data_IF_459151985321
#
_entry.id   IF_459151985321
#
_cell.length_a   1.000
_cell.length_b   1.000
_cell.length_c   1.000
_cell.angle_alpha   90.00
_cell.angle_beta   90.00
_cell.angle_gamma   90.00
#
_symmetry.space_group_name_H-M   'P 1'
#
loop_
_entity.id
_entity.type
_entity.pdbx_description
1 polymer ?
#
# COMPACT_ATOMS: atom_id res chain seq x y z
N UNK A 1 26.03 -19.08 -64.35
CA UNK A 1 25.17 -17.95 -63.71
C UNK A 1 24.22 -18.83 -62.74
N UNK A 2 25.31 -19.15 -61.44
CA UNK A 2 25.25 -20.32 -60.25
C UNK A 2 24.25 -18.59 -59.39
N UNK A 3 23.09 -18.49 -58.92
CA UNK A 3 22.69 -17.59 -57.75
C UNK A 3 23.08 -18.45 -56.61
N UNK A 4 23.27 -17.69 -55.87
CA UNK A 4 23.83 -17.55 -54.59
C UNK A 4 22.49 -17.82 -54.02
N UNK A 5 21.94 -18.68 -53.14
CA UNK A 5 20.69 -19.01 -52.32
C UNK A 5 21.06 -18.45 -51.16
N UNK A 6 20.83 -17.11 -51.01
CA UNK A 6 21.07 -16.77 -49.65
C UNK A 6 20.23 -17.23 -48.44
N UNK A 7 20.77 -18.14 -47.62
CA UNK A 7 19.95 -18.85 -46.45
C UNK A 7 20.52 -17.92 -45.58
N UNK A 8 18.56 -17.48 -45.59
CA UNK A 8 18.12 -16.76 -44.28
C UNK A 8 17.91 -17.44 -43.41
N UNK A 9 18.74 -16.91 -42.16
CA UNK A 9 18.43 -17.50 -40.58
C UNK A 9 17.24 -17.81 -40.32
N UNK A 10 16.82 -18.63 -39.78
CA UNK A 10 15.09 -18.46 -39.65
C UNK A 10 14.93 -17.60 -38.27
N UNK A 11 14.10 -16.61 -38.12
CA UNK A 11 13.45 -15.83 -37.65
C UNK A 11 12.70 -16.61 -35.86
N UNK A 12 13.45 -15.85 -34.85
CA UNK A 12 12.47 -16.61 -33.95
C UNK A 12 11.78 -15.56 -33.31
N UNK A 13 10.84 -15.65 -32.41
CA UNK A 13 9.68 -15.10 -31.76
C UNK A 13 10.28 -14.54 -30.85
N UNK A 14 10.12 -12.52 -30.75
CA UNK A 14 10.60 -11.47 -29.82
C UNK A 14 10.29 -11.88 -28.17
N UNK A 15 9.28 -12.78 -27.76
CA UNK A 15 8.89 -12.52 -26.41
C UNK A 15 10.18 -13.90 -25.75
N UNK A 16 10.86 -13.22 -24.32
CA UNK A 16 12.11 -13.88 -23.95
C UNK A 16 11.68 -15.32 -23.50
N UNK A 17 10.71 -15.71 -23.52
CA UNK A 17 10.34 -17.02 -22.75
C UNK A 17 9.50 -17.75 -24.45
N UNK A 18 9.65 -17.36 -25.47
CA UNK A 18 8.66 -17.97 -26.73
C UNK A 18 9.98 -18.43 -27.88
N UNK A 19 10.34 -19.61 -27.75
CA UNK A 19 11.59 -19.85 -29.05
C UNK A 19 10.85 -20.41 -29.91
N UNK A 20 9.40 -20.12 -30.41
CA UNK A 20 9.07 -20.51 -31.53
C UNK A 20 9.32 -19.58 -33.02
N UNK A 21 9.85 -20.57 -33.82
CA UNK A 21 10.03 -20.21 -35.19
C UNK A 21 9.10 -19.62 -36.12
N UNK A 22 9.76 -18.44 -36.33
CA UNK A 22 8.92 -17.54 -37.16
C UNK A 22 9.41 -17.82 -39.19
N UNK A 23 8.35 -17.94 -39.80
CA UNK A 23 8.23 -17.95 -41.38
C UNK A 23 9.54 -17.07 -41.95
N UNK A 24 10.23 -16.96 -42.70
CA UNK A 24 11.24 -16.35 -43.31
C UNK A 24 10.81 -15.04 -43.92
N UNK A 25 9.80 -14.78 -44.03
CA UNK A 25 8.84 -14.03 -44.75
C UNK A 25 7.63 -13.60 -43.71
N UNK A 26 7.75 -13.62 -42.47
CA UNK A 26 6.85 -13.29 -41.52
C UNK A 26 6.93 -11.59 -41.33
N UNK A 27 5.41 -11.14 -41.45
CA UNK A 27 5.66 -9.59 -41.02
C UNK A 27 6.22 -8.99 -39.80
N UNK A 28 5.49 -10.02 -38.68
CA UNK A 28 5.47 -9.89 -37.06
C UNK A 28 6.47 -10.22 -36.66
N UNK A 29 6.79 -9.53 -35.04
CA UNK A 29 7.95 -10.14 -34.34
C UNK A 29 7.57 -11.24 -33.32
N UNK A 30 6.40 -11.11 -33.26
CA UNK A 30 5.72 -12.31 -32.37
C UNK A 30 5.26 -13.30 -32.97
N UNK A 31 4.98 -14.31 -32.68
CA UNK A 31 4.22 -15.44 -33.51
C UNK A 31 2.76 -15.13 -32.77
N UNK A 32 1.84 -15.51 -34.13
CA UNK A 32 0.57 -16.22 -34.08
C UNK A 32 0.10 -15.82 -32.60
N UNK A 33 0.82 -17.35 -31.91
CA UNK A 33 -0.12 -17.86 -30.49
C UNK A 33 0.21 -16.60 -29.55
N UNK A 34 1.27 -16.18 -29.11
CA UNK A 34 1.75 -14.69 -28.34
C UNK A 34 0.84 -13.84 -28.95
N UNK A 35 0.60 -13.40 -29.95
CA UNK A 35 -0.05 -12.43 -30.35
C UNK A 35 -1.51 -12.36 -29.84
N UNK A 36 -2.23 -13.44 -30.35
CA UNK A 36 -3.55 -13.87 -29.58
C UNK A 36 -3.45 -13.92 -27.87
N UNK A 37 -2.31 -14.47 -27.63
CA UNK A 37 -2.47 -14.45 -26.08
C UNK A 37 -2.86 -12.87 -25.17
N UNK A 38 -1.76 -12.04 -26.11
CA UNK A 38 -1.54 -10.36 -25.88
C UNK A 38 -2.74 -9.63 -26.02
N UNK A 39 -3.91 -10.50 -27.42
CA UNK A 39 -5.08 -9.73 -27.47
C UNK A 39 -6.00 -9.78 -26.58
N UNK A 40 -5.97 -11.78 -25.89
CA UNK A 40 -7.15 -11.90 -24.85
C UNK A 40 -7.08 -11.02 -23.50
N UNK A 41 -5.48 -11.01 -23.34
CA UNK A 41 -5.44 -10.15 -21.82
C UNK A 41 -5.59 -8.82 -22.22
N UNK A 42 -5.31 -8.44 -23.17
CA UNK A 42 -5.83 -6.90 -23.10
C UNK A 42 -7.75 -6.90 -23.53
N UNK A 43 -8.01 -7.71 -24.03
CA UNK A 43 -10.13 -7.77 -24.16
C UNK A 43 -10.02 -8.03 -22.70
N UNK A 44 -9.58 -8.77 -21.93
CA UNK A 44 -10.20 -9.26 -19.96
C UNK A 44 -9.52 -7.70 -19.75
N UNK A 45 -8.34 -6.69 -19.86
CA UNK A 45 -8.10 -5.97 -19.34
C UNK A 45 -9.34 -5.06 -19.42
N UNK A 46 -9.74 -4.65 -20.84
CA UNK A 46 -10.68 -3.57 -20.99
C UNK A 46 -12.43 -4.17 -20.78
N UNK A 47 -12.18 -5.36 -20.37
CA UNK A 47 -13.58 -5.82 -19.54
C UNK A 47 -13.62 -5.36 -18.15
N UNK A 48 -12.75 -5.66 -17.13
CA UNK A 48 -12.16 -5.26 -16.27
C UNK A 48 -12.37 -3.61 -15.64
N UNK A 49 -11.93 -2.86 -16.78
CA UNK A 49 -12.20 -1.55 -16.89
C UNK A 49 -13.19 -1.27 -16.88
N UNK A 50 -14.22 -1.57 -17.47
CA UNK A 50 -15.51 -1.18 -18.13
C UNK A 50 -16.54 -1.53 -16.86
N UNK A 51 -16.06 -2.70 -16.40
CA UNK A 51 -17.00 -3.72 -15.05
C UNK A 51 -16.73 -2.46 -13.96
N UNK A 52 -15.62 -2.25 -13.90
CA UNK A 52 -15.17 -0.76 -12.29
C UNK A 52 -15.81 0.03 -12.39
N UNK A 53 -16.28 0.67 -14.30
CA UNK A 53 -16.74 2.13 -14.60
C UNK A 53 -18.05 1.95 -14.05
N UNK A 54 -18.36 0.88 -14.28
CA UNK A 54 -19.97 0.60 -14.24
C UNK A 54 -20.47 0.53 -12.78
N UNK A 55 -20.12 0.01 -11.85
CA UNK A 55 -19.68 -0.10 -10.67
C UNK A 55 -19.56 1.58 -9.79
N UNK A 56 -18.61 2.05 -10.52
CA UNK A 56 -18.55 3.65 -9.68
C UNK A 56 -20.01 4.58 -10.30
N UNK A 57 -20.73 4.00 -11.42
CA UNK A 57 -21.96 4.90 -11.79
C UNK A 57 -22.68 3.79 -11.00
N UNK A 58 -23.16 3.20 -10.26
CA UNK A 58 -24.49 2.86 -9.78
C UNK A 58 -24.47 3.78 -8.15
N UNK A 59 -23.41 3.89 -7.70
CA UNK A 59 -23.37 4.51 -6.39
C UNK A 59 -23.48 6.27 -6.26
N UNK A 60 -23.52 6.59 -7.55
CA UNK A 60 -24.02 7.81 -7.77
C UNK A 60 -25.08 8.60 -8.13
N UNK A 61 -26.33 7.01 -8.10
CA UNK A 61 -27.55 7.78 -8.75
C UNK A 61 -27.97 7.39 -7.43
N UNK A 62 -28.70 8.13 -6.53
CA UNK A 62 -29.30 8.26 -4.90
C UNK A 62 -28.79 9.08 -4.51
N UNK A 63 -29.41 10.51 -5.06
CA UNK A 63 -30.49 11.85 -4.33
C UNK A 63 -30.84 12.43 -5.21
N UNK A 64 -31.74 12.55 -6.35
CA UNK A 64 -32.62 13.34 -7.34
C UNK A 64 -33.47 14.05 -6.77
N UNK A 65 -33.12 15.29 -5.90
CA UNK A 65 -34.12 16.22 -5.01
C UNK A 65 -34.97 16.71 -6.66
N UNK A 66 -36.20 16.78 -6.33
CA UNK A 66 -37.81 17.45 -7.37
C UNK A 66 -37.64 18.63 -6.83
N UNK A 67 -37.03 19.31 -7.79
CA UNK A 67 -37.06 20.57 -7.46
C UNK A 67 -38.25 20.61 -8.29
N UNK A 68 -39.09 21.79 -8.07
CA UNK A 68 -40.14 22.38 -8.37
C UNK A 68 -39.91 23.54 -9.11
N UNK A 69 -40.75 22.60 -10.51
CA UNK A 69 -40.81 24.00 -11.55
C UNK A 69 -41.17 25.70 -11.36
N UNK A 70 -40.35 26.20 -11.92
CA UNK A 70 -40.80 28.06 -11.97
C UNK A 70 -39.48 28.69 -13.47
N UNK A 71 -40.37 29.25 -14.03
CA UNK A 71 -40.50 29.66 -15.35
C UNK A 71 -39.02 30.45 -15.48
N UNK A 72 -38.04 31.11 -16.39
CA UNK A 72 -37.68 31.92 -16.81
C UNK A 72 -36.56 33.00 -16.58
N UNK A 73 -35.86 32.46 -17.39
CA UNK A 73 -34.68 33.76 -17.75
C UNK A 73 -33.34 33.44 -18.69
N UNK A 74 -33.36 33.61 -20.27
CA UNK A 74 -32.43 33.72 -20.98
C UNK A 74 -30.63 33.96 -19.86
N UNK A 75 -29.79 33.28 -20.35
CA UNK A 75 -28.57 33.52 -21.53
C UNK A 75 -27.17 33.25 -21.13
N UNK A 76 -26.67 32.84 -22.26
CA UNK A 76 -25.43 32.01 -22.56
C UNK A 76 -24.53 31.59 -21.35
N UNK A 77 -24.59 30.63 -21.84
CA UNK A 77 -23.26 30.00 -20.66
C UNK A 77 -22.22 28.51 -21.73
N UNK A 78 -21.26 29.37 -22.04
CA UNK A 78 -20.28 28.50 -22.99
C UNK A 78 -19.70 27.52 -22.22
N UNK A 79 -19.64 26.32 -23.07
CA UNK A 79 -19.22 24.92 -22.72
C UNK A 79 -17.72 25.07 -21.82
N UNK A 80 -17.66 24.98 -20.93
CA UNK A 80 -16.12 24.86 -20.51
C UNK A 80 -15.02 23.58 -20.72
N UNK A 81 -14.47 23.08 -21.17
CA UNK A 81 -13.66 22.51 -22.26
C UNK A 81 -12.81 21.57 -20.93
N UNK A 82 -13.66 20.49 -20.08
CA UNK A 82 -12.89 20.08 -19.53
C UNK A 82 -11.09 19.59 -20.18
N UNK A 83 -10.14 20.33 -19.96
CA UNK A 83 -9.10 19.84 -20.06
C UNK A 83 -8.70 18.50 -19.84
N UNK A 84 -8.50 17.31 -20.40
CA UNK A 84 -7.99 16.26 -20.34
C UNK A 84 -6.48 16.71 -20.05
N UNK A 85 -5.94 16.36 -18.92
CA UNK A 85 -4.80 16.67 -18.31
C UNK A 85 -4.06 15.31 -19.19
N UNK A 86 -2.82 15.40 -19.96
CA UNK A 86 -2.64 14.30 -20.19
C UNK A 86 -1.82 13.46 -19.54
N UNK A 87 -2.55 12.30 -19.32
CA UNK A 87 -1.73 10.99 -18.19
C UNK A 87 -0.16 10.89 -19.27
N UNK A 88 0.67 11.44 -19.22
CA UNK A 88 2.05 10.58 -19.71
C UNK A 88 2.36 9.60 -18.88
N UNK A 89 1.71 8.19 -19.21
CA UNK A 89 2.65 6.97 -18.61
C UNK A 89 3.62 6.92 -18.79
N UNK A 90 4.60 7.88 -17.94
CA UNK A 90 5.80 6.62 -17.84
C UNK A 90 5.18 5.09 -17.76
N UNK A 91 5.41 4.44 -18.52
CA UNK A 91 5.39 2.86 -18.14
C UNK A 91 7.34 2.53 -17.59
N UNK A 92 6.46 2.19 -16.19
CA UNK A 92 8.19 1.93 -15.48
C UNK A 92 8.21 1.09 -15.97
N UNK A 93 9.00 0.26 -16.31
CA UNK A 93 8.92 -1.48 -16.71
C UNK A 93 9.72 -1.92 -15.67
N UNK A 94 8.82 -2.00 -14.95
CA UNK A 94 8.97 -2.46 -12.47
C UNK A 94 8.33 -3.98 -12.52
N UNK A 95 7.78 -4.13 -13.65
CA UNK A 95 6.44 -5.46 -13.63
C UNK A 95 6.70 -7.00 -14.70
N UNK A 96 8.03 -7.25 -14.23
CA UNK A 96 8.47 -8.80 -14.02
C UNK A 96 9.58 -8.95 -13.05
N UNK A 97 8.89 -9.44 -11.73
CA UNK A 97 9.05 -10.00 -10.55
C UNK A 97 7.69 -10.51 -9.72
N UNK A 98 7.54 -11.89 -11.18
CA UNK A 98 6.57 -12.55 -10.69
C UNK A 98 8.02 -13.74 -10.65
N UNK A 99 8.34 -13.65 -9.49
CA UNK A 99 8.88 -14.35 -8.26
C UNK A 99 7.89 -15.46 -8.15
N UNK A 100 7.41 -16.44 -9.37
CA UNK A 100 6.64 -17.73 -9.34
C UNK A 100 7.38 -18.30 -8.00
N UNK A 101 5.97 -19.08 -7.87
CA UNK A 101 5.88 -19.32 -6.60
C UNK A 101 6.77 -21.32 -6.36
N UNK A 102 8.02 -20.88 -6.62
CA UNK A 102 8.98 -21.78 -6.70
C UNK A 102 9.58 -22.01 -5.74
N UNK A 103 8.86 -23.21 -4.98
CA UNK A 103 9.77 -24.18 -3.62
C UNK A 103 10.64 -23.04 -3.26
N UNK A 104 9.99 -22.36 -2.18
CA UNK A 104 11.09 -22.05 -1.44
C UNK A 104 11.41 -23.06 -0.06
N UNK A 105 12.90 -23.41 -0.22
CA UNK A 105 13.08 -24.36 0.17
C UNK A 105 13.10 -24.33 1.90
N UNK A 106 12.16 -25.21 2.71
CA UNK A 106 11.50 -25.34 3.87
C UNK A 106 12.57 -24.88 4.89
N UNK A 107 12.80 -23.54 5.06
CA UNK A 107 12.89 -23.24 6.73
C UNK A 107 12.19 -23.57 7.02
N UNK A 108 12.08 -24.06 8.53
CA UNK A 108 11.54 -24.49 9.25
C UNK A 108 10.50 -23.71 9.74
N UNK A 109 9.26 -23.49 9.54
CA UNK A 109 8.28 -22.32 10.35
C UNK A 109 8.18 -22.86 11.34
N UNK A 110 8.57 -21.81 12.85
CA UNK A 110 8.11 -22.32 13.83
C UNK A 110 6.65 -22.13 14.37
N UNK A 111 6.14 -23.29 14.81
CA UNK A 111 4.87 -23.12 15.05
C UNK A 111 4.59 -23.16 16.50
N UNK A 112 3.72 -21.68 16.92
CA UNK A 112 3.45 -20.87 18.08
C UNK A 112 1.77 -21.70 18.33
N UNK A 113 1.32 -22.12 19.62
CA UNK A 113 0.22 -22.45 20.49
C UNK A 113 -1.03 -21.73 20.39
N UNK A 114 -0.20 -20.17 20.80
CA UNK A 114 -0.38 -19.07 21.19
C UNK A 114 0.09 -17.86 20.50
N UNK A 115 -0.76 -16.61 20.48
CA UNK A 115 -0.41 -15.64 20.05
C UNK A 115 0.43 -14.71 20.73
N UNK A 116 0.17 -14.72 21.96
CA UNK A 116 1.10 -14.70 22.85
C UNK A 116 2.49 -15.05 23.16
N UNK A 117 2.32 -16.10 22.95
CA UNK A 117 3.74 -16.78 22.98
C UNK A 117 4.64 -16.10 21.58
N UNK A 118 4.24 -16.29 20.93
CA UNK A 118 4.32 -15.82 19.09
C UNK A 118 4.91 -14.48 19.30
N UNK A 119 4.18 -13.21 19.90
CA UNK A 119 4.76 -11.92 19.69
C UNK A 119 5.66 -11.86 20.96
N UNK A 120 5.86 -12.62 21.84
CA UNK A 120 6.35 -12.75 23.43
C UNK A 120 8.08 -12.94 22.43
N UNK A 121 8.01 -13.93 21.73
CA UNK A 121 9.25 -14.50 20.79
C UNK A 121 9.85 -13.15 19.81
N UNK A 122 8.68 -12.97 18.90
CA UNK A 122 9.07 -11.48 18.04
C UNK A 122 10.13 -10.57 18.79
N UNK A 123 9.41 -10.55 20.17
CA UNK A 123 10.15 -9.17 21.07
C UNK A 123 11.32 -9.47 21.65
N UNK A 124 11.45 -10.97 21.96
CA UNK A 124 12.86 -10.78 22.78
C UNK A 124 13.52 -10.93 21.42
N UNK A 125 13.63 -11.54 20.07
CA UNK A 125 14.78 -11.03 18.95
C UNK A 125 14.45 -10.03 18.86
N UNK A 126 14.09 -9.01 18.90
CA UNK A 126 14.68 -7.47 18.78
C UNK A 126 14.71 -6.78 19.63
N UNK A 127 15.38 -7.58 21.06
CA UNK A 127 15.54 -7.26 22.35
C UNK A 127 17.28 -7.69 22.24
N UNK A 128 17.43 -8.93 21.87
CA UNK A 128 18.55 -9.33 21.91
C UNK A 128 19.35 -9.41 20.70
N UNK A 129 19.03 -9.39 19.13
CA UNK A 129 19.34 -9.49 17.71
C UNK A 129 19.45 -8.09 17.81
N UNK A 130 20.76 -8.15 16.98
CA UNK A 130 20.72 -6.31 16.01
C UNK A 130 20.22 -6.55 14.32
N UNK A 131 20.42 -8.09 13.94
CA UNK A 131 19.83 -8.75 12.56
C UNK A 131 18.66 -9.69 12.75
N UNK A 132 17.59 -9.36 12.56
CA UNK A 132 16.58 -10.33 13.13
C UNK A 132 16.21 -11.17 11.81
N UNK A 133 16.25 -12.35 11.72
CA UNK A 133 15.42 -13.56 10.71
C UNK A 133 14.61 -13.93 11.55
N UNK A 134 12.74 -13.57 11.40
CA UNK A 134 12.25 -14.42 11.93
C UNK A 134 11.10 -14.62 11.56
N UNK A 135 10.87 -16.36 11.50
CA UNK A 135 9.44 -17.13 10.62
C UNK A 135 8.77 -17.90 11.91
N UNK A 136 7.89 -17.93 11.68
CA UNK A 136 6.76 -18.49 12.84
C UNK A 136 5.21 -17.88 12.32
N UNK A 137 4.19 -19.09 12.89
CA UNK A 137 3.32 -19.10 12.53
C UNK A 137 2.26 -19.58 14.07
N UNK A 138 0.83 -19.32 14.14
CA UNK A 138 -0.06 -19.44 15.05
C UNK A 138 -1.59 -19.80 14.13
N UNK A 139 -1.88 -20.41 15.26
CA UNK A 139 -3.46 -20.32 14.64
C UNK A 139 -4.52 -20.20 15.76
N UNK A 140 -5.49 -19.63 15.43
CA UNK A 140 -6.68 -18.72 16.14
C UNK A 140 -8.13 -19.42 15.39
N UNK A 141 -9.09 -19.32 16.60
CA UNK A 141 -10.63 -19.51 16.23
C UNK A 141 -10.90 -18.60 14.72
N UNK A 142 -11.58 -19.00 14.18
CA UNK A 142 -11.65 -18.11 12.75
C UNK A 142 -13.50 -17.94 13.26
N UNK A 143 -12.79 -15.93 13.06
CA UNK A 143 -14.22 -15.36 13.07
C UNK A 143 -14.57 -14.80 12.09
N UNK A 144 -15.97 -14.86 11.90
CA UNK A 144 -16.48 -14.89 10.54
C UNK A 144 -16.77 -12.49 10.28
N UNK A 145 -16.59 -12.05 11.84
CA UNK A 145 -16.67 -10.53 11.73
C UNK A 145 -15.47 -10.01 11.14
N UNK A 146 -14.08 -10.96 11.26
CA UNK A 146 -12.46 -10.34 11.23
C UNK A 146 -12.57 -10.90 9.28
N UNK A 147 -12.58 -9.99 8.28
CA UNK A 147 -11.91 -10.78 6.90
C UNK A 147 -10.66 -10.69 7.48
N UNK A 148 -9.66 -12.01 6.46
CA UNK A 148 -8.16 -11.94 6.41
C UNK A 148 -7.63 -11.35 6.06
N UNK A 149 -8.39 -9.87 5.38
CA UNK A 149 -7.08 -8.62 5.37
C UNK A 149 -7.31 -8.07 6.50
N UNK A 150 -8.18 -8.06 7.53
CA UNK A 150 -8.54 -6.79 8.84
C UNK A 150 -7.12 -7.54 9.62
N UNK A 151 -7.52 -9.66 9.90
CA UNK A 151 -6.22 -9.60 10.27
C UNK A 151 -5.40 -9.54 10.59
N UNK A 152 -4.85 -9.40 9.03
CA UNK A 152 -3.22 -9.02 8.35
C UNK A 152 -2.91 -8.01 9.00
N UNK A 153 -4.12 -6.87 8.68
CA UNK A 153 -3.83 -5.51 9.31
C UNK A 153 -3.46 -5.66 10.89
N UNK A 154 -4.20 -6.15 11.61
CA UNK A 154 -4.41 -6.20 13.35
C UNK A 154 -2.96 -6.72 13.23
N UNK A 155 -2.57 -8.28 12.73
CA UNK A 155 -0.86 -8.46 13.22
C UNK A 155 -0.24 -7.70 12.34
N UNK A 156 -0.38 -6.80 11.55
CA UNK A 156 0.97 -5.67 12.16
C UNK A 156 1.03 -4.58 12.50
N UNK A 157 -0.70 -4.52 13.16
CA UNK A 157 -0.13 -3.23 13.86
C UNK A 157 0.07 -3.18 15.27
N UNK A 158 -0.36 -5.27 15.96
CA UNK A 158 0.50 -5.55 16.91
C UNK A 158 1.88 -5.31 16.74
N UNK A 159 2.32 -6.52 15.81
CA UNK A 159 4.22 -6.13 15.42
C UNK A 159 4.78 -5.09 15.48
N UNK A 160 4.27 -3.99 14.98
CA UNK A 160 4.02 -2.68 15.25
C UNK A 160 4.67 -1.56 16.66
N UNK A 161 2.99 -2.03 17.97
CA UNK A 161 3.26 -1.62 18.71
C UNK A 161 4.59 -2.65 19.36
N UNK A 162 4.82 -3.82 19.34
CA UNK A 162 5.90 -4.49 20.76
C UNK A 162 7.27 -4.10 19.84
N UNK A 163 7.34 -4.00 18.81
CA UNK A 163 8.92 -3.61 17.85
C UNK A 163 9.18 -2.00 17.96
N UNK A 164 8.26 -1.25 18.11
CA UNK A 164 8.31 -0.12 17.65
C UNK A 164 8.52 -0.09 16.03
N UNK A 165 8.91 -0.53 15.46
CA UNK A 165 9.04 -0.35 13.88
C UNK A 165 7.87 -0.29 13.34
N UNK A 166 7.37 0.75 12.64
CA UNK A 166 6.54 0.69 11.50
C UNK A 166 6.94 0.83 10.23
N UNK A 167 5.76 -0.76 9.88
CA UNK A 167 5.97 -0.62 8.00
C UNK A 167 4.92 -0.17 7.39
N UNK A 168 5.17 -0.18 6.12
CA UNK A 168 4.94 0.57 5.06
C UNK A 168 4.11 -0.65 4.05
N UNK A 169 3.13 -0.74 3.71
CA UNK A 169 2.24 -1.96 2.82
C UNK A 169 3.16 -1.54 1.53
N UNK A 170 3.73 -2.55 0.88
CA UNK A 170 4.06 -2.40 -0.75
C UNK A 170 2.99 -2.59 -0.96
N UNK A 171 2.24 -4.42 -1.00
CA UNK A 171 1.34 -4.90 -2.03
C UNK A 171 0.68 -5.95 -0.97
N UNK A 172 -0.66 -6.25 -1.92
CA UNK A 172 -1.56 -7.26 -1.44
C UNK A 172 -1.91 -8.62 -2.16
N UNK A 173 -1.75 -9.70 -1.80
CA UNK A 173 -1.62 -10.91 -2.91
C UNK A 173 -3.26 -11.45 -2.36
N UNK A 174 -4.13 -11.84 -3.02
CA UNK A 174 -4.88 -12.19 -2.45
C UNK A 174 -4.76 -13.93 -2.84
N UNK A 175 -5.23 -14.76 -1.49
CA UNK A 175 -5.20 -16.03 -1.42
C UNK A 175 -6.18 -16.85 -1.74
N UNK A 176 -6.76 -17.86 -2.39
CA UNK A 176 -7.59 -18.53 -2.71
C UNK A 176 -8.47 -19.26 -1.13
N UNK A 177 -7.80 -19.06 0.14
CA UNK A 177 -8.27 -19.11 1.15
C UNK A 177 -8.02 -18.34 2.47
N UNK A 178 -6.90 -17.02 1.74
CA UNK A 178 -6.66 -16.43 2.52
C UNK A 178 -5.96 -15.03 1.53
N UNK A 179 -5.41 -14.04 2.42
CA UNK A 179 -4.80 -12.64 2.30
C UNK A 179 -3.16 -12.88 2.45
N UNK A 180 -2.38 -12.46 1.67
CA UNK A 180 -1.04 -12.11 2.08
C UNK A 180 -0.85 -10.93 1.48
N UNK A 181 0.28 -9.90 2.99
CA UNK A 181 0.50 -8.59 2.49
C UNK A 181 2.11 -8.75 2.58
N UNK A 182 2.88 -8.26 2.15
CA UNK A 182 4.27 -7.70 2.09
C UNK A 182 4.39 -6.36 2.24
N UNK A 183 5.17 -6.08 3.58
CA UNK A 183 5.61 -5.12 3.67
C UNK A 183 7.38 -4.75 4.13
N UNK A 184 7.51 -3.20 4.15
CA UNK A 184 8.70 -3.10 4.53
C UNK A 184 8.82 -1.61 5.53
N UNK A 185 9.97 -1.59 6.26
CA UNK A 185 9.80 -0.66 7.58
C UNK A 185 10.13 0.47 6.49
N UNK A 186 9.40 1.43 7.05
CA UNK A 186 9.20 2.76 7.14
C UNK A 186 10.24 3.59 6.31
N UNK A 187 11.33 3.20 7.40
CA UNK A 187 12.71 4.14 7.41
C UNK A 187 13.65 3.37 6.14
N UNK A 188 13.34 2.27 5.93
CA UNK A 188 14.19 1.55 4.41
C UNK A 188 14.95 2.32 3.70
N UNK A 189 16.29 3.02 3.76
CA UNK A 189 16.60 3.64 2.08
C UNK A 189 16.14 3.39 0.92
N UNK A 190 16.80 1.53 0.58
CA UNK A 190 16.17 1.00 -0.47
C UNK A 190 14.62 0.96 -0.93
N UNK A 191 14.10 1.37 -0.08
CA UNK A 191 12.65 1.87 -0.17
C UNK A 191 12.06 3.50 -0.70
N UNK A 192 13.01 4.38 -0.43
CA UNK A 192 12.94 5.54 -0.59
C UNK A 192 12.05 5.85 -1.85
N UNK A 193 10.99 6.71 -1.95
CA UNK A 193 9.91 7.01 -2.72
C UNK A 193 10.93 8.30 -2.96
N UNK A 194 11.26 8.59 -4.81
CA UNK A 194 11.41 9.87 -5.16
C UNK A 194 10.33 10.72 -5.14
N UNK A 195 10.91 11.80 -4.53
CA UNK A 195 10.28 13.08 -4.57
C UNK A 195 10.05 13.41 -5.47
N UNK A 196 8.59 13.66 -6.07
CA UNK A 196 7.67 14.26 -7.00
C UNK A 196 7.78 15.86 -6.51
N UNK A 197 9.03 16.30 -7.53
CA UNK A 197 9.30 18.13 -7.74
C UNK A 197 7.84 18.16 -8.20
N UNK A 198 6.73 19.25 -7.84
CA UNK A 198 5.72 20.02 -8.69
C UNK A 198 6.49 20.56 -9.75
N UNK A 199 6.07 20.31 -10.64
CA UNK A 199 6.28 21.53 -12.31
C UNK A 199 5.58 22.52 -12.67
N UNK A 200 5.02 22.73 -11.88
CA UNK A 200 3.35 24.07 -11.72
C UNK A 200 4.95 25.26 -10.87
N UNK A 201 4.92 26.17 -12.01
CA UNK A 201 5.47 26.88 -11.52
C UNK A 201 4.79 28.15 -10.34
N UNK A 202 5.60 28.59 -9.56
CA UNK A 202 5.15 29.81 -8.68
C UNK A 202 5.04 28.04 -7.29
N UNK A 203 5.08 27.31 -7.38
CA UNK A 203 4.58 26.44 -6.69
C UNK A 203 5.88 26.30 -5.96
N UNK A 204 6.48 26.60 -4.13
CA UNK A 204 7.36 27.10 -3.22
C UNK A 204 7.10 25.59 -2.93
N UNK A 205 8.19 24.21 -3.64
CA UNK A 205 8.52 22.70 -2.82
C UNK A 205 8.69 22.96 -1.30
N UNK A 206 8.25 22.79 -0.34
CA UNK A 206 8.43 22.45 0.86
C UNK A 206 9.77 21.55 1.17
N UNK A 207 11.10 22.49 1.88
CA UNK A 207 12.23 21.38 2.44
C UNK A 207 11.81 21.07 3.34
N UNK A 208 11.15 20.27 3.59
CA UNK A 208 10.11 19.36 4.96
C UNK A 208 11.91 18.14 4.70
N UNK A 209 12.58 18.42 5.72
CA UNK A 209 13.49 17.50 5.97
C UNK A 209 13.15 16.14 6.05
N UNK A 210 13.29 15.16 5.45
CA UNK A 210 12.60 13.90 5.49
C UNK A 210 13.37 13.14 6.52
N UNK A 211 12.34 11.98 6.98
CA UNK A 211 12.58 11.52 8.28
C UNK A 211 14.14 10.90 7.86
N UNK A 212 15.13 10.49 8.86
CA UNK A 212 16.54 9.76 8.46
C UNK A 212 15.86 8.69 8.45
N UNK A 213 16.70 7.91 7.00
CA UNK A 213 16.52 6.24 6.27
C UNK A 213 17.84 5.87 6.99
N UNK A 214 17.67 4.42 6.86
CA UNK A 214 18.48 3.26 7.70
C UNK A 214 18.53 2.20 5.91
N UNK A 215 19.55 1.61 5.95
CA UNK A 215 19.88 0.44 5.65
C UNK A 215 19.64 -0.74 5.73
N UNK A 216 18.62 -0.58 6.30
CA UNK A 216 17.80 -1.77 7.22
C UNK A 216 17.29 -3.28 6.54
N UNK A 217 17.01 -3.06 5.06
CA UNK A 217 16.84 -4.19 4.36
C UNK A 217 15.54 -5.12 4.42
N UNK A 218 14.71 -4.17 5.26
CA UNK A 218 13.59 -4.77 5.64
C UNK A 218 12.53 -5.50 5.14
N UNK A 219 11.97 -6.53 5.64
CA UNK A 219 10.98 -7.59 4.68
C UNK A 219 10.00 -8.06 6.05
N UNK A 220 9.08 -7.36 6.00
CA UNK A 220 7.81 -8.61 6.73
C UNK A 220 6.50 -9.05 5.84
N UNK A 221 6.57 -10.07 5.67
CA UNK A 221 5.42 -11.20 5.25
C UNK A 221 4.34 -11.30 6.05
N UNK A 222 3.17 -10.75 6.01
CA UNK A 222 2.20 -11.53 7.06
C UNK A 222 1.31 -12.15 5.64
N UNK A 223 0.69 -13.62 6.00
CA UNK A 223 -0.13 -14.19 5.62
C UNK A 223 -1.23 -15.19 6.83
N UNK A 224 -2.82 -14.76 6.09
CA UNK A 224 -3.38 -15.18 7.11
C UNK A 224 -4.24 -16.45 5.89
N UNK A 225 -4.90 -17.77 6.05
CA UNK A 225 -5.58 -18.56 5.80
C UNK A 225 -6.20 -19.59 6.35
N UNK A 226 -6.99 -19.69 5.78
CA UNK A 226 -7.90 -21.03 6.73
C UNK A 226 -7.30 -22.13 6.58
N UNK A 227 -7.18 -23.29 7.67
CA UNK A 227 -6.68 -24.28 7.58
C UNK A 227 -8.08 -25.33 7.14
N UNK A 228 -8.12 -26.53 6.87
CA UNK A 228 -8.49 -27.66 6.31
C UNK A 228 -9.45 -27.79 8.28
N UNK A 229 -8.89 -27.35 9.16
CA UNK A 229 -9.55 -27.62 10.22
C UNK A 229 -10.69 -26.44 10.70
N UNK A 230 -11.09 -25.71 9.96
CA UNK A 230 -11.86 -24.20 10.39
C UNK A 230 -11.21 -23.30 11.24
N UNK A 231 -9.88 -23.76 11.32
CA UNK A 231 -9.48 -22.61 12.37
C UNK A 231 -8.20 -21.78 10.96
N UNK A 232 -8.07 -20.72 11.73
CA UNK A 232 -7.10 -19.55 10.43
C UNK A 232 -5.67 -19.52 11.63
N UNK A 233 -4.82 -19.79 10.14
CA UNK A 233 -3.05 -20.20 10.52
C UNK A 233 -3.08 -18.71 9.97
N UNK A 234 -2.22 -17.82 11.19
CA UNK A 234 -1.32 -16.31 10.82
C UNK A 234 0.07 -17.09 10.89
N UNK A 235 0.53 -16.33 9.72
CA UNK A 235 2.00 -16.88 9.21
C UNK A 235 2.78 -15.96 9.36
N UNK A 236 4.00 -15.21 9.78
CA UNK A 236 4.76 -14.30 9.78
C UNK A 236 5.96 -14.63 9.23
N UNK A 237 6.89 -13.26 8.66
CA UNK A 237 8.27 -13.88 8.07
C UNK A 237 8.75 -12.38 8.09
N UNK A 238 9.60 -11.85 8.58
CA UNK A 238 10.38 -10.75 9.22
C UNK A 238 11.93 -10.99 9.18
N UNK A 239 12.27 -10.27 8.21
CA UNK A 239 13.62 -10.27 7.89
C UNK A 239 13.82 -8.56 8.38
N UNK A 240 15.40 -8.02 9.53
CA UNK A 240 15.43 -6.64 9.70
C UNK A 240 16.72 -6.62 9.84
N UNK A 241 17.86 -5.91 9.43
CA UNK A 241 19.21 -6.17 9.16
C UNK A 241 19.85 -5.45 10.37
N UNK A 242 19.13 -4.03 10.27
CA UNK A 242 19.91 -2.84 10.96
C UNK A 242 18.91 -2.22 11.86
N UNK A 243 19.19 -2.30 13.18
CA UNK A 243 18.70 -1.68 14.47
C UNK A 243 18.79 -0.32 14.10
N UNK A 244 17.80 0.74 14.55
CA UNK A 244 17.61 1.88 14.05
C UNK A 244 16.44 2.50 14.94
N UNK A 245 17.18 4.06 15.03
CA UNK A 245 16.04 4.41 15.77
C UNK A 245 14.14 4.71 15.59
N UNK A 246 13.40 3.97 16.87
CA UNK A 246 12.15 3.15 16.87
C UNK A 246 11.27 4.49 16.31
N UNK A 247 10.44 4.09 15.53
CA UNK A 247 9.07 5.30 15.55
C UNK A 247 8.41 4.99 17.29
N UNK A 248 8.91 6.43 17.66
CA UNK A 248 7.59 6.68 19.16
C UNK A 248 6.54 6.88 18.84
N UNK A 249 5.44 6.05 19.56
CA UNK A 249 3.99 6.34 19.52
C UNK A 249 3.87 7.56 19.68
N UNK A 250 3.08 9.00 18.94
CA UNK A 250 3.27 9.95 19.27
C UNK A 250 1.80 10.26 19.31
N UNK A 251 1.00 8.92 19.90
CA UNK A 251 -0.28 9.48 20.27
C UNK A 251 -0.76 10.20 21.61
N UNK A 252 -1.51 10.95 21.44
CA UNK A 252 -1.96 11.71 22.20
C UNK A 252 -2.01 11.34 23.63
N UNK A 253 -1.06 11.48 24.50
CA UNK A 253 -1.21 11.24 26.10
C UNK A 253 -3.28 11.16 26.42
N UNK A 254 -3.42 9.95 27.74
CA UNK A 254 -5.06 10.02 27.41
C UNK A 254 -5.23 11.24 28.76
N UNK A 255 -4.67 11.90 29.04
CA UNK A 255 -4.63 13.48 29.81
C UNK A 255 -4.83 14.34 28.90
N UNK A 256 -4.00 14.28 27.61
CA UNK A 256 -4.68 15.60 26.96
C UNK A 256 -5.58 15.30 26.09
N UNK A 257 -6.02 13.57 25.85
CA UNK A 257 -7.55 13.52 25.03
C UNK A 257 -8.58 13.94 25.90
N UNK A 258 -8.46 13.90 27.72
CA UNK A 258 -9.36 14.41 28.09
C UNK A 258 -9.36 16.02 28.13
N UNK A 259 -8.04 16.54 27.95
CA UNK A 259 -8.45 18.21 28.06
C UNK A 259 -9.16 18.16 27.04
N UNK A 260 -8.56 18.01 25.49
CA UNK A 260 -9.11 17.92 24.41
C UNK A 260 -11.12 17.78 24.83
N UNK A 261 -11.43 16.77 25.44
CA UNK A 261 -12.65 16.17 25.23
C UNK A 261 -13.41 17.74 25.89
N UNK A 262 -13.02 17.75 27.12
CA UNK A 262 -13.60 18.74 28.03
C UNK A 262 -13.93 20.12 27.20
N UNK A 263 -13.30 20.47 26.93
CA UNK A 263 -12.87 21.53 26.38
C UNK A 263 -12.91 21.94 25.01
N UNK A 264 -13.49 21.42 24.03
CA UNK A 264 -13.40 20.77 22.46
C UNK A 264 -14.95 22.17 22.08
N UNK A 265 -16.08 22.04 23.10
CA UNK A 265 -16.96 22.91 22.64
C UNK A 265 -16.85 24.97 23.01
N UNK A 266 -15.36 24.63 23.79
CA UNK A 266 -15.97 25.83 24.59
C UNK A 266 -14.27 26.80 24.45
N UNK A 267 -13.66 26.07 23.65
CA UNK A 267 -12.45 26.57 23.34
C UNK A 267 -12.02 26.25 22.16
N UNK A 268 -11.30 27.52 21.61
CA UNK A 268 -10.97 27.50 19.88
C UNK A 268 -9.43 26.64 20.09
N UNK A 269 -9.26 26.16 18.40
CA UNK A 269 -8.16 24.83 18.50
C UNK A 269 -6.88 25.99 18.85
N UNK A 270 -6.80 26.87 18.56
CA UNK A 270 -5.52 27.14 19.11
C UNK A 270 -5.23 27.72 20.40
N UNK A 271 -6.27 27.82 21.39
CA UNK A 271 -6.35 27.71 23.03
C UNK A 271 -6.40 26.06 23.68
N UNK A 272 -7.00 25.63 22.63
CA UNK A 272 -6.91 24.02 23.06
C UNK A 272 -5.38 23.64 22.93
N UNK A 273 -4.73 23.66 22.05
CA UNK A 273 -3.24 23.52 21.90
C UNK A 273 -2.49 24.23 23.23
N UNK A 274 -2.38 25.25 23.03
CA UNK A 274 -1.83 26.00 24.29
C UNK A 274 -2.20 25.30 25.25
N UNK A 275 -3.14 25.23 25.59
CA UNK A 275 -4.08 24.26 27.05
C UNK A 275 -3.39 22.60 27.17
N UNK A 276 -3.37 22.01 26.04
CA UNK A 276 -2.59 20.76 26.07
C UNK A 276 -1.39 20.77 26.54
N UNK A 277 -0.50 21.82 25.51
CA UNK A 277 1.02 22.11 25.40
C UNK A 277 1.51 22.22 27.16
N UNK A 278 0.70 23.02 27.82
CA UNK A 278 0.96 23.71 28.80
C UNK A 278 1.02 22.40 30.13
N UNK A 279 -0.11 21.77 29.75
CA UNK A 279 0.23 20.29 30.36
C UNK A 279 1.10 19.61 30.04
N UNK A 280 1.10 19.26 28.84
CA UNK A 280 2.29 18.07 28.30
C UNK A 280 3.29 18.78 27.31
N UNK A 281 4.41 19.40 27.81
CA UNK A 281 5.44 20.24 27.18
C UNK A 281 5.97 19.49 25.83
N UNK A 282 5.99 18.02 25.93
CA UNK A 282 6.50 17.21 24.73
C UNK A 282 5.09 17.15 23.59
N UNK A 283 4.41 17.80 23.68
CA UNK A 283 3.60 17.40 22.45
C UNK A 283 3.82 18.41 21.94
N UNK A 284 3.87 18.43 20.72
CA UNK A 284 4.06 19.66 19.81
C UNK A 284 3.03 20.12 19.46
N UNK A 285 2.20 21.54 18.44
CA UNK A 285 1.39 21.62 17.73
C UNK A 285 1.07 20.90 16.30
N UNK A 286 2.62 20.09 16.18
CA UNK A 286 2.45 19.92 14.47
C UNK A 286 2.31 18.32 15.34
N UNK A 287 2.14 17.32 15.78
CA UNK A 287 1.38 16.11 16.02
C UNK A 287 -0.06 16.20 15.91
N UNK A 288 -0.69 17.21 16.79
CA UNK A 288 -1.71 17.65 16.36
C UNK A 288 -2.07 17.50 14.96
N UNK A 289 -2.67 16.65 14.66
CA UNK A 289 -3.59 16.77 12.96
C UNK A 289 -5.05 16.80 13.21
N UNK A 290 -5.53 17.87 14.82
CA UNK A 290 -6.71 18.19 14.69
C UNK A 290 -7.39 18.74 13.74
N UNK A 291 -7.76 18.40 12.49
CA UNK A 291 -8.14 19.32 11.55
C UNK A 291 -9.73 19.28 12.09
N UNK A 292 -10.42 19.99 12.82
CA UNK A 292 -11.67 20.26 13.32
C UNK A 292 -12.20 20.15 11.90
N UNK A 293 -13.09 18.42 12.04
CA UNK A 293 -14.24 18.46 10.90
C UNK A 293 -15.47 19.48 10.76
N UNK A 294 -15.02 20.03 10.44
CA UNK A 294 -16.50 21.21 9.48
C UNK A 294 -16.92 20.88 8.28
N UNK A 295 -17.70 20.02 8.83
CA UNK A 295 -18.53 19.01 7.63
C UNK A 295 -18.30 19.42 6.30
N UNK A 296 -17.85 18.34 5.35
CA UNK A 296 -17.97 17.28 4.06
C UNK A 296 -17.29 16.73 3.44
N UNK A 297 -17.70 15.27 3.87
CA UNK A 297 -16.69 13.83 3.83
C UNK A 297 -16.12 13.49 4.35
N UNK A 298 -15.92 12.01 4.51
CA UNK A 298 -15.32 11.38 5.16
C UNK A 298 -13.93 10.91 4.61
N UNK A 299 -12.78 11.75 5.17
CA UNK A 299 -11.32 11.12 4.61
C UNK A 299 -11.24 10.44 5.66
N UNK A 300 -10.06 9.45 5.41
CA UNK A 300 -9.34 8.39 6.53
C UNK A 300 -8.89 8.91 7.70
N UNK A 301 -8.27 8.59 8.77
CA UNK A 301 -7.85 9.01 9.27
C UNK A 301 -6.46 9.28 8.81
N UNK A 302 -5.82 10.30 8.75
CA UNK A 302 -4.26 10.11 8.62
C UNK A 302 -3.31 10.56 9.67
N UNK A 303 -2.81 9.45 10.06
CA UNK A 303 -2.26 9.28 11.33
C UNK A 303 -0.38 9.88 10.99
N UNK A 304 -0.27 11.22 11.39
CA UNK A 304 0.43 12.26 11.54
C UNK A 304 1.84 11.72 12.40
N UNK A 305 3.07 11.61 11.96
CA UNK A 305 3.97 11.39 12.33
C UNK A 305 4.72 12.67 12.78
N UNK A 306 5.93 12.69 14.05
CA UNK A 306 6.80 13.40 14.34
C UNK A 306 7.82 12.22 14.57
N UNK A 307 8.89 13.11 14.07
CA UNK A 307 10.43 12.95 14.23
C UNK A 307 11.17 13.45 15.25
N UNK A 308 11.28 13.07 16.58
CA UNK A 308 11.53 13.53 17.77
C UNK A 308 13.15 13.25 17.68
N UNK A 309 13.73 14.40 17.32
CA UNK A 309 15.27 14.91 17.46
C UNK A 309 15.81 14.61 18.80
N UNK A 310 16.48 13.66 19.25
CA UNK A 310 17.65 13.31 19.94
C UNK A 310 19.23 13.59 19.54
#
# INVERSE_FOLDING_TARGET
>A
MEGTDSEQNPQTCSKTWCHRELPTNYRWKTCDHCRECDRKTKRAQRASEKAKKETVTLKQGGKRKRVPDSSDTSEDEQPTRHRKENAASGMDMDFLDDEDDGGLESDEEEAFNRAEEFFDSIRQDFQSHEDISFKGSFTIAHDPLVSFRKRVQMTADEIWKMTGYRFTVKDHKTLKSGHKTRLWCSQDEGRKKKSKKSQNVGVKNRDTLGMKRYPCRSRLIISCRETKDGLTKVAVHLDHHAKHVHYVDVSMPAGALNIVRENVEWLTPVMMVAKVQAAFPDVTAGTSGLTLLSGRRPQRPILLMVAIGL
#
